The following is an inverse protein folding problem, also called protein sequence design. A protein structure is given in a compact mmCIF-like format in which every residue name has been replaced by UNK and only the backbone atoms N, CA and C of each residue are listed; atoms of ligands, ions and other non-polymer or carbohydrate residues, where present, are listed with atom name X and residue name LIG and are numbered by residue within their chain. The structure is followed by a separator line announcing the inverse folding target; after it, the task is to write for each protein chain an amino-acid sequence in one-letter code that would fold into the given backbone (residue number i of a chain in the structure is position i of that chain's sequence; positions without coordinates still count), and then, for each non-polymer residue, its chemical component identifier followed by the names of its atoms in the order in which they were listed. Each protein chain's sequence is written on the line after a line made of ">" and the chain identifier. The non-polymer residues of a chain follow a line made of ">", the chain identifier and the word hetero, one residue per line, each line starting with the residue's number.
data_IF_176988948341
#
_entry.id   IF_176988948341
#
_cell.length_a   1.000
_cell.length_b   1.000
_cell.length_c   1.000
_cell.angle_alpha   90.00
_cell.angle_beta   90.00
_cell.angle_gamma   90.00
#
_symmetry.space_group_name_H-M   'P 1'
#
loop_
_entity.id
_entity.type
_entity.pdbx_description
1 polymer ?
#
# COMPACT_ATOMS: atom_id res chain seq x y z
N UNK A 1 52.40 -8.33 17.27
CA UNK A 1 53.05 -9.54 16.81
C UNK A 1 52.09 -10.59 16.47
N UNK A 2 52.31 -11.27 15.39
CA UNK A 2 51.49 -12.31 14.97
C UNK A 2 50.22 -12.46 14.61
N UNK A 3 49.92 -12.52 13.08
CA UNK A 3 48.87 -13.08 12.03
C UNK A 3 48.54 -14.05 12.39
N UNK A 4 47.21 -14.37 12.50
CA UNK A 4 46.01 -15.59 11.88
C UNK A 4 45.89 -15.71 11.04
N UNK A 5 45.79 -16.37 10.14
CA UNK A 5 45.40 -16.63 8.19
C UNK A 5 43.91 -16.85 8.24
N UNK A 6 42.70 -16.04 8.25
CA UNK A 6 42.22 -16.55 7.42
C UNK A 6 41.55 -16.58 5.83
N UNK A 7 41.85 -17.92 5.81
CA UNK A 7 41.49 -18.14 4.37
C UNK A 7 39.92 -17.71 4.01
N UNK A 8 39.66 -16.79 3.44
CA UNK A 8 38.44 -16.71 2.50
C UNK A 8 38.48 -16.95 1.64
N UNK A 9 37.33 -17.95 1.11
CA UNK A 9 36.75 -18.83 0.26
C UNK A 9 36.53 -17.34 -0.80
N UNK A 10 36.26 -17.47 -2.02
CA UNK A 10 35.55 -16.88 -2.93
C UNK A 10 34.18 -16.69 -3.24
N UNK A 11 33.31 -15.77 -2.80
CA UNK A 11 32.05 -15.89 -4.25
C UNK A 11 31.10 -16.93 -3.57
N UNK A 12 30.52 -16.29 -2.77
CA UNK A 12 28.70 -16.77 -2.95
C UNK A 12 27.82 -15.74 -1.66
N UNK A 13 28.03 -14.43 -2.31
CA UNK A 13 27.02 -13.75 -1.52
C UNK A 13 25.09 -13.86 -2.09
N UNK A 14 24.34 -14.66 -1.81
CA UNK A 14 23.45 -14.97 -1.91
C UNK A 14 22.26 -13.92 -1.03
N UNK A 15 22.21 -12.45 -1.33
CA UNK A 15 21.10 -11.95 -1.10
C UNK A 15 19.83 -12.50 -1.60
N UNK A 16 19.05 -12.79 -1.02
CA UNK A 16 17.55 -13.83 -1.39
C UNK A 16 17.02 -12.57 -1.21
N UNK A 17 16.29 -11.83 -2.71
CA UNK A 17 15.76 -10.58 -2.61
C UNK A 17 14.39 -11.51 -2.65
N UNK A 18 13.42 -11.05 -1.55
CA UNK A 18 11.78 -11.94 -2.42
C UNK A 18 11.32 -10.86 -2.71
N UNK A 19 11.34 -10.59 -3.92
CA UNK A 19 10.60 -9.76 -4.72
C UNK A 19 9.57 -10.93 -5.58
N UNK A 20 8.01 -11.39 -5.03
CA UNK A 20 7.05 -11.71 -5.47
C UNK A 20 7.12 -11.00 -7.25
N UNK A 21 6.92 -9.23 -7.55
CA UNK A 21 6.49 -8.83 -9.33
C UNK A 21 7.01 -8.70 -9.93
N UNK A 22 8.84 -8.75 -9.76
CA UNK A 22 9.71 -8.79 -10.79
C UNK A 22 9.90 -9.85 -11.63
N UNK A 23 9.41 -11.27 -11.24
CA UNK A 23 9.22 -12.58 -11.78
C UNK A 23 8.04 -12.80 -12.51
N UNK A 24 6.90 -11.33 -12.41
CA UNK A 24 6.25 -11.43 -13.44
C UNK A 24 6.17 -10.99 -14.96
N UNK A 25 7.44 -9.97 -14.91
CA UNK A 25 7.49 -9.41 -16.06
C UNK A 25 8.48 -10.22 -16.54
N UNK A 26 9.11 -11.20 -16.22
CA UNK A 26 10.05 -11.81 -17.18
C UNK A 26 9.43 -13.30 -17.25
N UNK A 27 8.19 -13.39 -17.08
CA UNK A 27 7.75 -14.84 -17.59
C UNK A 27 6.08 -14.59 -18.77
N UNK A 28 7.00 -14.21 -20.16
CA UNK A 28 6.58 -14.54 -20.81
C UNK A 28 7.78 -15.54 -21.33
N UNK A 29 8.08 -16.10 -20.55
CA UNK A 29 9.19 -17.27 -21.00
C UNK A 29 8.31 -18.16 -20.46
N UNK A 30 8.02 -19.31 -21.59
CA UNK A 30 8.01 -20.86 -21.78
C UNK A 30 8.13 -21.72 -20.15
N UNK A 31 6.34 -22.41 -19.97
CA UNK A 31 6.36 -22.69 -18.70
C UNK A 31 7.99 -23.82 -18.61
N UNK A 32 8.41 -24.42 -19.50
CA UNK A 32 9.73 -25.60 -19.42
C UNK A 32 10.84 -24.81 -19.03
N UNK A 33 11.01 -23.35 -19.33
CA UNK A 33 12.17 -23.37 -18.68
C UNK A 33 11.89 -22.87 -17.26
N UNK A 34 11.09 -22.51 -16.57
CA UNK A 34 10.47 -22.59 -15.66
C UNK A 34 10.54 -24.01 -14.68
N UNK A 35 10.34 -24.65 -15.11
CA UNK A 35 10.39 -26.36 -14.71
C UNK A 35 11.70 -26.71 -14.42
N UNK A 36 12.74 -26.21 -15.65
CA UNK A 36 14.25 -26.68 -15.57
C UNK A 36 15.22 -26.11 -14.61
N UNK A 37 14.35 -24.83 -13.93
CA UNK A 37 15.26 -23.73 -13.44
C UNK A 37 14.72 -24.70 -11.89
N UNK A 38 13.76 -24.86 -11.90
CA UNK A 38 13.32 -25.40 -10.37
C UNK A 38 13.69 -26.94 -10.09
N UNK A 39 14.12 -27.37 -11.52
CA UNK A 39 15.03 -28.72 -11.41
C UNK A 39 16.53 -28.89 -11.25
N UNK A 40 17.27 -27.35 -11.48
CA UNK A 40 18.33 -27.66 -11.18
C UNK A 40 18.90 -26.89 -9.68
N UNK A 41 17.62 -25.87 -9.24
CA UNK A 41 17.78 -25.84 -7.94
C UNK A 41 17.79 -26.67 -6.90
N UNK A 42 16.70 -27.93 -7.23
CA UNK A 42 16.75 -29.52 -6.55
C UNK A 42 18.15 -30.29 -6.61
N UNK A 43 18.20 -30.43 -8.00
CA UNK A 43 19.72 -31.13 -8.24
C UNK A 43 21.21 -30.69 -7.55
N UNK A 44 20.94 -29.12 -7.30
CA UNK A 44 22.27 -28.63 -6.57
C UNK A 44 21.84 -28.76 -4.65
N UNK A 45 20.98 -28.98 -4.47
CA UNK A 45 20.09 -29.23 -3.30
C UNK A 45 20.76 -30.63 -2.78
N UNK A 46 20.32 -31.43 -4.03
CA UNK A 46 20.85 -33.14 -4.16
C UNK A 46 22.10 -33.68 -3.76
N UNK A 47 23.75 -32.68 -3.81
CA UNK A 47 24.96 -32.78 -4.00
C UNK A 47 25.32 -32.29 -2.86
N UNK A 48 23.98 -31.74 -1.61
CA UNK A 48 24.78 -31.46 -0.39
C UNK A 48 25.03 -32.21 0.67
N UNK A 49 25.96 -32.72 1.33
CA UNK A 49 26.39 -33.49 2.00
C UNK A 49 25.72 -33.83 3.54
N UNK A 50 25.20 -32.90 3.83
CA UNK A 50 24.44 -32.43 4.76
C UNK A 50 22.85 -33.39 4.35
N UNK A 51 22.28 -33.44 3.59
CA UNK A 51 20.88 -33.91 3.09
C UNK A 51 21.30 -35.19 2.92
N UNK A 52 22.04 -35.86 2.77
CA UNK A 52 22.24 -37.34 2.57
C UNK A 52 21.60 -38.46 3.60
N UNK A 53 21.27 -37.90 4.95
CA UNK A 53 21.40 -38.95 5.71
C UNK A 53 19.32 -38.85 6.21
N UNK A 54 18.82 -38.51 5.36
CA UNK A 54 16.92 -38.77 5.75
C UNK A 54 16.23 -39.75 4.21
N UNK A 55 16.11 -41.02 5.24
CA UNK A 55 15.40 -41.91 4.55
C UNK A 55 14.55 -42.12 4.10
N UNK A 56 13.63 -40.78 3.99
CA UNK A 56 12.61 -41.03 3.00
C UNK A 56 12.57 -40.21 2.20
N UNK A 57 12.98 -40.62 0.71
CA UNK A 57 13.43 -39.60 -0.68
C UNK A 57 11.08 -39.69 -1.45
N UNK A 58 10.96 -40.50 -0.61
CA UNK A 58 9.18 -40.34 -1.50
C UNK A 58 8.58 -39.45 -0.55
N UNK A 59 8.54 -39.40 0.58
CA UNK A 59 7.31 -38.48 1.29
C UNK A 59 8.51 -36.73 0.98
N UNK A 60 9.23 -36.76 0.65
CA UNK A 60 10.02 -35.52 0.20
C UNK A 60 9.41 -34.90 -1.42
N UNK A 61 9.68 -36.31 -1.87
CA UNK A 61 8.86 -36.18 -3.65
C UNK A 61 7.81 -35.40 -3.28
N UNK A 62 6.55 -36.14 -2.65
CA UNK A 62 5.20 -36.07 -2.57
C UNK A 62 5.41 -34.64 -1.92
N UNK A 63 6.07 -34.17 -0.87
CA UNK A 63 5.60 -32.87 -0.54
C UNK A 63 5.86 -31.88 -1.26
N UNK A 64 7.78 -32.48 -1.87
CA UNK A 64 7.73 -31.38 -3.04
C UNK A 64 6.71 -31.05 -4.33
N UNK A 65 5.94 -32.06 -4.85
CA UNK A 65 4.78 -31.69 -5.80
C UNK A 65 3.13 -31.52 -5.50
N UNK A 66 3.22 -31.50 -3.86
CA UNK A 66 2.10 -30.91 -3.15
C UNK A 66 2.73 -29.08 -3.46
N UNK A 67 3.29 -29.37 -2.78
CA UNK A 67 4.35 -27.64 -2.71
C UNK A 67 4.06 -26.95 -4.21
N UNK A 68 4.22 -27.54 -5.12
CA UNK A 68 4.13 -27.26 -6.48
C UNK A 68 2.94 -27.21 -6.96
N UNK A 69 1.98 -27.65 -6.47
CA UNK A 69 0.27 -27.84 -7.07
C UNK A 69 -0.06 -26.76 -6.11
N UNK A 70 0.58 -26.26 -4.91
CA UNK A 70 -0.10 -25.47 -4.16
C UNK A 70 0.29 -23.78 -4.79
N UNK A 71 1.23 -23.75 -5.50
CA UNK A 71 2.20 -22.36 -6.00
C UNK A 71 1.46 -22.33 -7.09
N UNK A 72 1.59 -23.31 -8.05
CA UNK A 72 0.74 -23.33 -9.51
C UNK A 72 -0.36 -22.96 -9.35
N UNK A 73 -1.41 -23.24 -8.40
CA UNK A 73 -2.73 -23.05 -8.04
C UNK A 73 -3.08 -21.12 -7.73
N UNK A 74 -1.84 -21.51 -6.67
CA UNK A 74 -1.45 -19.59 -6.42
C UNK A 74 -1.78 -18.49 -7.80
N UNK A 75 -0.35 -18.97 -8.93
CA UNK A 75 -0.10 -18.20 -9.50
C UNK A 75 -1.42 -18.16 -10.58
N UNK A 76 -2.43 -19.35 -10.78
CA UNK A 76 -3.32 -19.61 -11.57
C UNK A 76 -4.69 -18.52 -11.07
N UNK A 77 -4.44 -18.77 -9.35
CA UNK A 77 -5.67 -17.54 -9.37
C UNK A 77 -5.46 -16.16 -9.42
N UNK A 78 -4.13 -16.30 -8.98
CA UNK A 78 -3.75 -14.35 -8.97
C UNK A 78 -3.52 -14.18 -10.60
N UNK A 79 -3.41 -14.83 -11.87
CA UNK A 79 -3.76 -14.62 -13.00
C UNK A 79 -4.90 -14.80 -13.68
N UNK A 80 -5.67 -15.44 -12.89
CA UNK A 80 -7.23 -15.52 -13.40
C UNK A 80 -8.38 -13.81 -12.72
N UNK A 81 -7.62 -13.42 -11.28
CA UNK A 81 -8.38 -12.85 -10.67
C UNK A 81 -7.65 -11.64 -11.67
N UNK A 82 -6.88 -10.90 -11.64
CA UNK A 82 -6.22 -9.95 -12.30
C UNK A 82 -6.70 -9.97 -13.72
N UNK A 83 -6.85 -10.98 -14.90
CA UNK A 83 -8.01 -10.76 -15.54
C UNK A 83 -8.74 -10.21 -15.33
N UNK A 84 -10.02 -11.19 -14.10
CA UNK A 84 -11.40 -10.61 -14.09
C UNK A 84 -11.47 -9.36 -13.69
N UNK A 85 -10.42 -8.57 -12.86
CA UNK A 85 -10.22 -6.66 -12.30
C UNK A 85 -10.28 -6.76 -13.07
N UNK A 86 -9.09 -6.76 -14.42
CA UNK A 86 -9.00 -6.08 -15.34
C UNK A 86 -10.19 -5.66 -16.46
N UNK A 87 -11.37 -6.50 -16.51
CA UNK A 87 -12.63 -6.60 -17.36
C UNK A 87 -13.58 -6.17 -16.51
N UNK A 88 -13.45 -5.95 -15.19
CA UNK A 88 -14.10 -5.24 -14.49
C UNK A 88 -13.59 -3.78 -13.87
N UNK A 89 -12.71 -3.36 -14.43
CA UNK A 89 -11.78 -2.17 -14.51
C UNK A 89 -12.30 -1.51 -15.77
N UNK A 90 -12.61 -1.96 -16.95
CA UNK A 90 -12.73 -1.51 -18.08
C UNK A 90 -14.49 -1.03 -18.40
N UNK A 91 -15.44 -1.70 -17.18
CA UNK A 91 -17.07 -1.46 -17.28
C UNK A 91 -17.28 -0.76 -16.55
N UNK A 92 -16.10 -0.16 -15.13
CA UNK A 92 -16.82 0.57 -14.35
C UNK A 92 -16.88 2.31 -15.10
N UNK A 93 -16.17 2.86 -15.88
CA UNK A 93 -16.28 4.06 -16.66
C UNK A 93 -18.09 4.00 -17.24
N UNK A 94 -18.13 3.17 -17.42
CA UNK A 94 -19.76 3.33 -18.30
C UNK A 94 -20.39 3.16 -16.56
N UNK A 95 -20.36 2.79 -15.74
CA UNK A 95 -21.29 2.77 -14.60
C UNK A 95 -21.30 3.96 -13.09
N UNK A 96 -19.70 4.29 -13.72
CA UNK A 96 -20.00 5.78 -12.49
C UNK A 96 -20.62 6.61 -12.47
N UNK A 97 -20.89 6.86 -11.75
CA UNK A 97 -21.97 8.28 -11.39
C UNK A 97 -21.18 9.64 -11.43
N UNK A 98 -20.22 9.26 -11.01
CA UNK A 98 -19.20 10.53 -11.00
C UNK A 98 -18.05 10.94 -12.90
N UNK A 99 -18.54 10.03 -13.65
CA UNK A 99 -17.59 10.13 -15.09
C UNK A 99 -16.46 9.27 -14.19
N UNK A 100 -15.08 10.01 -15.42
CA UNK A 100 -14.03 8.89 -15.92
C UNK A 100 -13.08 9.94 -16.03
N UNK A 101 -12.73 11.19 -15.10
CA UNK A 101 -12.01 11.71 -14.86
C UNK A 101 -10.65 11.56 -14.30
N UNK A 102 -9.75 12.10 -13.99
CA UNK A 102 -8.41 12.48 -13.62
C UNK A 102 -8.52 13.09 -12.59
N UNK A 103 -9.52 14.08 -11.88
CA UNK A 103 -10.05 14.67 -10.83
C UNK A 103 -11.21 14.81 -10.55
N UNK A 104 -12.08 14.72 -9.63
CA UNK A 104 -13.73 14.97 -9.43
C UNK A 104 -13.87 16.61 -8.67
N UNK A 105 -15.08 17.05 -9.17
CA UNK A 105 -15.83 18.15 -8.28
C UNK A 105 -16.05 17.45 -6.73
N UNK A 106 -15.94 18.20 -5.53
CA UNK A 106 -16.35 17.73 -4.47
C UNK A 106 -17.89 17.90 -3.89
N UNK A 107 -18.30 18.72 -4.87
CA UNK A 107 -20.35 18.55 -4.83
C UNK A 107 -20.85 17.34 -5.54
N UNK A 108 -19.75 16.26 -6.11
CA UNK A 108 -20.31 15.06 -6.14
C UNK A 108 -20.39 13.87 -5.09
N UNK A 109 -20.03 15.11 -3.89
CA UNK A 109 -19.61 13.90 -2.40
C UNK A 109 -20.47 14.85 -1.40
N UNK A 110 -21.71 14.72 -0.86
CA UNK A 110 -22.35 15.18 0.45
C UNK A 110 -21.46 15.61 1.61
N UNK A 111 -20.92 14.38 1.92
CA UNK A 111 -19.72 14.41 2.70
C UNK A 111 -18.21 15.30 2.83
N UNK A 112 -18.19 15.77 2.17
CA UNK A 112 -16.75 16.36 1.56
C UNK A 112 -17.46 17.83 2.55
N UNK A 113 -18.50 18.48 2.09
CA UNK A 113 -18.32 19.47 2.79
C UNK A 113 -18.46 19.66 4.39
N UNK A 114 -18.54 18.40 4.89
CA UNK A 114 -18.57 18.57 6.45
C UNK A 114 -17.20 18.31 6.75
N UNK A 115 -16.55 17.33 6.29
CA UNK A 115 -15.37 16.91 6.21
C UNK A 115 -14.33 18.20 6.33
N UNK A 116 -14.36 19.10 5.40
CA UNK A 116 -13.34 20.22 4.74
C UNK A 116 -13.90 21.21 5.60
N UNK A 117 -15.33 21.74 6.34
CA UNK A 117 -15.48 22.59 7.05
C UNK A 117 -15.14 22.37 8.60
N UNK A 118 -14.55 21.10 8.89
CA UNK A 118 -13.77 20.58 10.10
C UNK A 118 -12.53 20.63 10.35
N UNK A 119 -12.23 20.58 9.39
CA UNK A 119 -10.43 20.21 9.12
C UNK A 119 -9.35 20.96 10.28
N UNK A 120 -9.75 22.43 11.12
CA UNK A 120 -9.00 22.42 12.10
C UNK A 120 -9.49 21.51 13.42
N UNK A 121 -9.97 21.03 13.36
CA UNK A 121 -10.87 19.78 14.47
C UNK A 121 -9.39 18.90 14.22
N UNK A 122 -9.26 18.11 12.87
CA UNK A 122 -8.35 17.04 12.47
C UNK A 122 -7.38 17.53 12.60
N UNK A 123 -6.66 19.08 11.77
CA UNK A 123 -5.29 19.79 12.10
C UNK A 123 -5.12 19.26 13.46
N UNK A 124 -5.70 19.90 14.55
CA UNK A 124 -5.77 20.20 15.93
C UNK A 124 -4.84 18.64 16.59
N UNK A 125 -5.44 17.56 16.10
CA UNK A 125 -5.66 16.34 16.61
C UNK A 125 -3.62 15.41 15.74
N UNK A 126 -3.91 15.98 14.39
CA UNK A 126 -2.52 15.69 13.66
C UNK A 126 -1.23 16.49 14.38
N UNK A 127 -1.51 17.78 14.91
CA UNK A 127 -0.13 18.75 15.37
C UNK A 127 -0.06 18.17 16.53
N UNK A 128 -0.88 17.49 17.79
CA UNK A 128 -0.10 16.67 18.96
C UNK A 128 0.45 15.77 17.72
N UNK A 129 0.33 14.50 17.21
CA UNK A 129 0.88 13.19 16.24
C UNK A 129 2.24 14.13 15.93
N UNK A 130 2.46 15.17 14.88
CA UNK A 130 3.64 15.31 14.43
C UNK A 130 4.69 15.78 15.78
N UNK A 131 4.25 15.79 16.90
CA UNK A 131 5.29 16.12 18.27
C UNK A 131 6.25 14.79 18.34
N UNK A 132 5.78 13.71 17.65
CA UNK A 132 6.30 11.87 17.51
C UNK A 132 6.80 11.80 15.96
N UNK A 133 6.68 12.95 14.95
CA UNK A 133 6.36 12.27 14.06
C UNK A 133 7.43 11.41 13.41
N UNK A 134 9.11 11.40 14.09
CA UNK A 134 10.38 11.08 13.90
C UNK A 134 10.30 9.39 14.09
N UNK A 135 9.16 9.07 14.96
CA UNK A 135 8.80 7.70 15.77
C UNK A 135 8.17 6.93 14.68
N UNK A 136 6.90 7.91 14.06
CA UNK A 136 5.60 7.01 13.20
C UNK A 136 6.28 6.25 12.15
N UNK A 137 5.30 5.13 11.93
CA UNK A 137 6.26 4.46 11.00
C UNK A 137 5.85 4.88 9.65
N UNK A 138 7.15 4.86 8.67
CA UNK A 138 6.53 4.99 7.06
C UNK A 138 5.86 3.65 6.18
N UNK A 139 5.44 4.39 5.04
CA UNK A 139 4.20 3.83 4.60
C UNK A 139 4.68 2.28 4.00
N UNK A 140 5.66 1.94 3.66
CA UNK A 140 6.24 0.57 3.57
C UNK A 140 6.62 0.10 4.83
N UNK A 141 6.68 0.04 6.31
CA UNK A 141 6.53 -0.29 7.16
C UNK A 141 5.16 -0.69 7.35
N UNK A 142 4.16 -0.52 6.91
CA UNK A 142 3.01 -0.96 6.92
C UNK A 142 2.86 -1.85 5.58
N UNK A 143 3.43 -0.89 4.91
CA UNK A 143 2.93 -2.04 3.20
C UNK A 143 4.25 -2.15 2.75
N UNK A 144 4.88 -3.23 2.79
CA UNK A 144 6.36 -3.64 2.24
C UNK A 144 6.30 -4.05 0.55
N UNK A 145 4.96 -4.53 0.34
CA UNK A 145 4.82 -4.92 -1.24
C UNK A 145 4.63 -3.62 -2.11
N UNK A 146 4.43 -2.26 -1.40
CA UNK A 146 4.29 -1.19 -2.34
C UNK A 146 5.93 -0.51 -1.98
N UNK A 147 6.87 -0.88 -1.49
CA UNK A 147 8.22 -0.05 -1.14
C UNK A 147 8.25 0.17 -2.79
N UNK A 148 8.09 -0.55 -3.90
CA UNK A 148 8.92 0.14 -4.95
C UNK A 148 8.52 0.94 -5.51
N UNK A 149 7.19 1.31 -5.29
CA UNK A 149 6.35 2.67 -5.66
C UNK A 149 6.94 3.84 -4.81
N UNK A 150 7.23 3.55 -3.39
CA UNK A 150 7.35 5.17 -2.34
C UNK A 150 9.04 5.05 -2.05
N UNK A 151 9.88 4.94 -3.18
CA UNK A 151 10.88 5.12 -2.36
C UNK A 151 11.13 4.95 -1.12
N UNK A 152 11.80 4.11 -0.95
CA UNK A 152 12.25 3.33 0.49
C UNK A 152 13.31 4.25 0.98
N UNK A 153 12.45 5.24 1.91
CA UNK A 153 13.46 6.75 2.40
C UNK A 153 12.17 6.56 3.76
N UNK A 154 13.13 7.38 4.55
CA UNK A 154 12.33 7.63 5.93
C UNK A 154 11.38 9.22 6.15
N UNK A 155 11.10 9.44 4.50
CA UNK A 155 10.31 10.85 4.36
C UNK A 155 8.67 10.67 3.98
N UNK A 156 8.33 9.17 3.88
CA UNK A 156 6.80 9.65 3.77
C UNK A 156 6.29 8.31 5.51
N UNK A 157 5.81 9.50 6.34
CA UNK A 157 5.36 9.01 7.52
C UNK A 157 4.22 8.74 7.42
N UNK A 158 3.16 7.99 8.19
CA UNK A 158 1.78 7.43 8.32
C UNK A 158 1.07 7.45 9.31
N UNK A 159 0.09 7.77 9.93
CA UNK A 159 -0.42 7.47 10.87
C UNK A 159 -2.05 6.63 10.80
N UNK A 160 -2.29 5.12 10.58
CA UNK A 160 -3.40 4.96 10.18
C UNK A 160 -4.28 4.82 11.20
N UNK A 161 -5.74 5.21 10.43
CA UNK A 161 -6.97 5.03 11.21
C UNK A 161 -7.90 3.40 10.71
N UNK A 162 -7.64 3.55 9.47
CA UNK A 162 -8.53 2.79 8.66
C UNK A 162 -7.64 2.12 7.97
N UNK A 163 -7.81 0.57 7.86
CA UNK A 163 -7.03 -0.01 6.26
C UNK A 163 -8.05 -1.25 5.84
N UNK A 164 -8.35 -0.79 5.08
CA UNK A 164 -9.38 -2.06 4.10
C UNK A 164 -10.73 -2.03 4.62
N UNK A 165 -11.07 -1.35 5.43
CA UNK A 165 -12.03 -1.36 6.71
C UNK A 165 -11.96 -1.67 7.67
N UNK A 166 -11.05 -2.06 8.11
CA UNK A 166 -10.48 -2.57 9.48
C UNK A 166 -9.62 -1.46 10.56
N UNK A 167 -10.31 -1.26 11.88
CA UNK A 167 -10.12 -0.12 12.45
C UNK A 167 -9.03 -0.48 13.38
N UNK A 168 -7.99 0.55 13.26
CA UNK A 168 -6.82 0.59 14.56
C UNK A 168 -7.70 1.26 15.45
N UNK A 169 -7.56 0.56 16.42
CA UNK A 169 -8.72 1.00 17.50
C UNK A 169 -8.20 2.37 19.17
N UNK A 170 -6.95 1.92 18.96
CA UNK A 170 -6.18 2.89 20.14
C UNK A 170 -5.78 4.33 18.98
N UNK A 171 -5.58 3.97 17.47
CA UNK A 171 -5.22 5.30 16.88
C UNK A 171 -6.15 6.39 16.50
N UNK A 172 -7.97 5.43 16.52
CA UNK A 172 -8.96 5.88 16.41
C UNK A 172 -9.39 7.07 18.01
N UNK A 173 -9.09 6.21 19.34
CA UNK A 173 -9.23 7.01 20.17
C UNK A 173 -8.37 8.08 20.49
N UNK A 174 -7.08 7.78 20.13
CA UNK A 174 -6.85 9.24 19.59
C UNK A 174 -6.83 10.70 19.36
N UNK A 175 -7.30 9.81 18.48
CA UNK A 175 -8.23 10.99 17.49
C UNK A 175 -9.44 11.03 17.03
N UNK A 176 -10.22 11.84 17.89
CA UNK A 176 -11.80 11.25 18.48
C UNK A 176 -12.22 12.27 17.28
N UNK A 177 -11.99 13.03 16.73
CA UNK A 177 -12.78 14.08 16.22
C UNK A 177 -12.55 13.55 14.87
N UNK A 178 -10.89 13.19 14.38
CA UNK A 178 -11.49 12.93 12.65
C UNK A 178 -11.89 11.82 12.60
N UNK A 179 -11.85 10.89 13.18
CA UNK A 179 -12.75 9.51 13.71
C UNK A 179 -13.98 9.24 13.47
N UNK A 180 -14.92 10.47 14.27
CA UNK A 180 -16.19 10.97 14.05
C UNK A 180 -16.55 11.08 12.82
N UNK A 181 -15.54 12.33 11.95
CA UNK A 181 -16.22 12.70 10.80
C UNK A 181 -15.99 11.48 9.57
N UNK A 182 -14.75 10.57 9.54
CA UNK A 182 -14.39 9.83 8.98
C UNK A 182 -15.19 8.27 8.81
N UNK A 183 -15.97 8.17 9.84
CA UNK A 183 -17.36 7.22 10.46
C UNK A 183 -18.21 7.29 9.64
N UNK A 184 -18.68 8.60 9.48
CA UNK A 184 -19.52 9.44 8.05
C UNK A 184 -19.62 9.09 6.96
N UNK A 185 -18.49 8.48 6.45
CA UNK A 185 -18.28 8.69 5.42
C UNK A 185 -19.34 7.20 4.59
N UNK A 186 -19.75 7.78 3.90
CA UNK A 186 -20.55 6.12 3.02
C UNK A 186 -19.10 5.75 2.19
N UNK A 187 -18.96 4.29 2.93
CA UNK A 187 -18.00 3.44 1.78
C UNK A 187 -16.55 3.63 1.58
N UNK A 188 -15.99 4.45 3.08
CA UNK A 188 -14.66 4.41 3.44
C UNK A 188 -13.90 3.25 4.03
N UNK A 189 -13.19 3.38 3.45
CA UNK A 189 -12.12 2.01 3.20
C UNK A 189 -10.54 2.33 3.97
N UNK A 190 -9.89 3.11 3.59
CA UNK A 190 -8.65 3.35 4.29
C UNK A 190 -8.94 4.95 4.47
N UNK A 191 -8.52 4.73 5.59
CA UNK A 191 -8.16 6.23 6.43
C UNK A 191 -6.91 6.45 6.73
N UNK A 192 -5.96 7.45 6.96
CA UNK A 192 -4.56 8.03 7.77
C UNK A 192 -4.13 8.93 7.31
N UNK A 193 -3.32 9.98 8.15
CA UNK A 193 -2.32 10.72 8.12
C UNK A 193 -1.27 10.59 6.91
N UNK A 194 -1.06 11.04 5.98
CA UNK A 194 -0.24 10.90 5.30
C UNK A 194 0.42 12.12 5.27
N UNK A 195 2.14 12.06 5.91
CA UNK A 195 2.96 12.84 6.17
C UNK A 195 4.59 12.62 5.41
N UNK A 196 4.57 14.04 4.55
CA UNK A 196 5.73 13.41 4.13
C UNK A 196 6.82 14.75 4.21
N UNK A 197 7.67 14.21 4.55
CA UNK A 197 9.15 15.11 5.32
C UNK A 197 9.72 16.06 3.83
N UNK A 198 10.60 16.65 4.63
CA UNK A 198 11.27 17.37 3.18
C UNK A 198 11.72 17.10 2.62
N UNK A 199 11.35 17.67 0.96
CA UNK A 199 12.33 16.47 -0.20
C UNK A 199 12.00 15.39 -0.52
N UNK A 200 10.79 14.59 -0.18
CA UNK A 200 10.11 14.02 -0.02
C UNK A 200 8.95 14.07 -1.64
N UNK A 201 9.90 12.96 -2.47
CA UNK A 201 8.82 12.70 -4.16
C UNK A 201 8.20 11.18 -3.72
N UNK A 202 7.22 11.40 -4.26
CA UNK A 202 6.32 10.17 -4.46
C UNK A 202 6.82 9.74 -5.92
N UNK A 203 7.50 9.06 -6.53
CA UNK A 203 7.72 8.60 -8.05
C UNK A 203 5.87 8.11 -8.54
N UNK A 204 5.96 8.15 -9.85
CA UNK A 204 4.72 7.66 -10.70
C UNK A 204 4.44 6.77 -10.53
N UNK A 205 3.42 6.04 -9.90
CA UNK A 205 2.51 5.36 -9.55
C UNK A 205 0.88 5.17 -9.99
N UNK A 206 0.50 3.93 -9.85
CA UNK A 206 -1.02 3.49 -10.22
C UNK A 206 -1.67 3.00 -9.23
N UNK A 207 -2.76 3.11 -8.68
CA UNK A 207 -3.41 2.00 -7.85
C UNK A 207 -4.08 1.46 -7.80
N UNK A 208 -4.10 0.74 -7.27
CA UNK A 208 -4.01 -1.23 -7.52
C UNK A 208 -5.69 -1.33 -8.25
N UNK A 209 -7.06 -0.18 -8.12
CA UNK A 209 -7.90 -0.69 -8.15
C UNK A 209 -8.93 0.31 -8.78
N UNK A 210 -9.39 0.55 -9.60
CA UNK A 210 -10.38 1.54 -10.28
C UNK A 210 -11.70 2.12 -9.26
N UNK A 211 -11.80 0.79 -8.81
CA UNK A 211 -13.35 0.45 -7.82
C UNK A 211 -13.47 1.60 -6.63
N UNK A 212 -12.17 2.49 -6.02
CA UNK A 212 -12.04 3.82 -5.17
C UNK A 212 -11.76 4.94 -6.04
N UNK A 213 -12.06 6.04 -5.21
CA UNK A 213 -11.57 6.88 -5.43
C UNK A 213 -10.71 7.91 -4.41
N UNK A 214 -10.19 8.64 -4.24
CA UNK A 214 -8.64 9.03 -3.44
C UNK A 214 -9.56 10.25 -2.80
N UNK A 215 -9.88 10.51 -2.07
CA UNK A 215 -9.56 11.70 -0.92
C UNK A 215 -8.63 12.38 -0.43
N UNK A 216 -7.95 13.64 -0.25
CA UNK A 216 -7.14 14.29 -0.02
C UNK A 216 -7.30 15.65 0.79
N UNK A 217 -7.57 15.71 1.93
CA UNK A 217 -7.80 17.23 2.41
C UNK A 217 -6.29 17.76 3.31
N UNK A 218 -6.07 18.54 2.31
CA UNK A 218 -4.36 19.17 3.17
C UNK A 218 -4.76 20.28 4.65
N UNK A 219 -3.97 19.41 5.33
CA UNK A 219 -4.22 19.73 6.49
C UNK A 219 -3.09 20.79 6.84
N UNK A 220 -1.43 20.29 6.96
CA UNK A 220 -0.51 21.77 6.68
C UNK A 220 0.26 21.59 5.40
N UNK A 221 0.43 22.68 4.89
CA UNK A 221 1.63 23.35 3.49
C UNK A 221 2.69 23.93 3.72
N UNK A 222 3.60 23.65 3.84
CA UNK A 222 4.57 24.55 3.60
C UNK A 222 4.60 25.35 2.52
N UNK A 223 5.23 26.16 3.09
CA UNK A 223 5.84 27.36 1.92
C UNK A 223 7.04 26.77 1.44
N UNK A 224 7.40 27.26 0.12
CA UNK A 224 6.32 28.01 -1.21
C UNK A 224 5.81 27.10 -1.38
N UNK A 225 4.15 26.81 -1.12
CA UNK A 225 3.00 26.08 -1.52
C UNK A 225 3.28 25.48 -3.11
N UNK A 226 3.66 25.87 -4.11
CA UNK A 226 4.09 25.59 -5.32
C UNK A 226 5.22 24.58 -5.38
N UNK A 227 5.97 24.29 -4.97
CA UNK A 227 6.78 23.51 -4.52
C UNK A 227 6.17 22.33 -3.98
N UNK A 228 4.99 22.29 -3.48
CA UNK A 228 4.07 21.17 -2.90
C UNK A 228 3.13 21.01 -3.47
N UNK A 229 3.03 19.78 -4.76
CA UNK A 229 2.03 19.31 -5.66
C UNK A 229 1.96 17.95 -5.83
N UNK A 230 0.94 17.85 -6.44
CA UNK A 230 0.57 16.37 -6.85
C UNK A 230 -0.43 16.29 -8.73
N UNK A 231 0.76 15.58 -9.57
CA UNK A 231 0.33 15.27 -10.72
C UNK A 231 -1.28 14.00 -10.79
N UNK A 232 -1.60 14.04 -11.54
CA UNK A 232 -2.82 12.97 -11.97
C UNK A 232 -3.09 13.14 -13.28
N UNK A 233 -2.53 11.82 -13.77
CA UNK A 233 -2.41 12.05 -15.39
C UNK A 233 -1.91 13.03 -15.49
N UNK A 234 -2.35 13.87 -16.48
CA UNK A 234 -1.69 15.26 -17.51
C UNK A 234 -1.97 16.66 -16.17
N UNK A 235 -2.72 16.77 -15.67
CA UNK A 235 -3.08 17.86 -14.38
C UNK A 235 -2.67 17.92 -12.97
N UNK A 236 -2.33 19.09 -13.14
CA UNK A 236 -0.89 19.15 -11.89
C UNK A 236 -1.68 19.93 -11.02
N UNK A 237 -2.04 19.98 -9.90
CA UNK A 237 -2.66 20.34 -8.61
C UNK A 237 -1.52 20.97 -7.24
N UNK A 238 -2.04 22.13 -6.75
CA UNK A 238 -1.13 22.33 -5.55
C UNK A 238 -1.75 22.60 -4.66
N UNK A 239 -1.58 22.17 -3.06
CA UNK A 239 -2.08 21.64 -2.44
C UNK A 239 -2.31 23.24 -1.71
N UNK A 240 -3.64 23.75 -0.80
CA UNK A 240 -4.20 25.00 -0.14
C UNK A 240 -5.14 23.98 1.35
N UNK A 241 -4.42 24.64 2.60
CA UNK A 241 -4.50 23.81 3.84
C UNK A 241 -6.30 24.61 3.70
N UNK A 242 -6.89 23.39 4.44
CA UNK A 242 -8.45 23.02 4.44
C UNK A 242 -9.17 23.13 2.93
N UNK A 243 -8.31 22.87 2.01
CA UNK A 243 -8.38 22.43 1.05
C UNK A 243 -9.11 20.59 0.31
N UNK A 244 -10.12 20.05 0.01
CA UNK A 244 -9.63 19.28 -0.35
C UNK A 244 -9.24 18.79 -2.01
N UNK A 245 -8.80 17.47 -2.14
CA UNK A 245 -8.62 17.31 -3.97
C UNK A 245 -9.51 15.87 -3.90
N UNK A 246 -10.34 15.24 -4.61
CA UNK A 246 -10.57 14.32 -5.18
C UNK A 246 -10.11 13.94 -6.63
N UNK A 247 -9.63 12.55 -6.58
CA UNK A 247 -9.01 11.78 -7.92
C UNK A 247 -9.21 10.74 -8.04
N UNK A 248 -8.67 9.55 -9.39
CA UNK A 248 -9.30 8.60 -9.73
C UNK A 248 -7.36 7.84 -9.53
N UNK A 249 -6.91 7.30 -8.60
CA UNK A 249 -5.89 7.01 -8.28
C UNK A 249 -5.09 5.66 -9.47
N UNK A 250 -6.49 5.04 -10.00
CA UNK A 250 -5.93 4.61 -10.93
C UNK A 250 -5.20 5.31 -11.97
N UNK A 251 -5.41 6.29 -12.13
CA UNK A 251 -4.38 7.06 -13.32
C UNK A 251 -2.97 6.61 -12.94
N UNK A 252 -1.86 7.23 -14.00
CA UNK A 252 -0.55 7.58 -13.44
C UNK A 252 -0.38 8.75 -12.27
N UNK A 253 0.10 8.87 -11.33
CA UNK A 253 0.23 10.06 -10.24
C UNK A 253 1.31 9.64 -9.75
N UNK A 254 1.87 11.21 -9.23
CA UNK A 254 3.33 11.61 -8.83
C UNK A 254 2.64 12.54 -7.48
N UNK A 255 3.59 12.39 -6.44
CA UNK A 255 3.15 14.00 -5.48
C UNK A 255 4.69 14.30 -4.82
N UNK A 256 5.15 15.62 -4.95
CA UNK A 256 5.84 16.19 -4.19
C UNK A 256 5.83 17.09 -3.24
N UNK A 257 7.03 17.16 -2.17
CA UNK A 257 7.47 18.06 -1.18
C UNK A 257 8.31 18.70 -1.62
N UNK A 258 9.05 19.32 -2.35
CA UNK A 258 10.12 20.44 -2.23
C UNK A 258 10.41 21.36 -1.43
N UNK A 259 9.81 21.35 -0.35
CA UNK A 259 10.03 22.16 0.55
C UNK A 259 10.99 21.80 1.68
N UNK A 260 11.30 22.94 2.66
CA UNK A 260 12.19 23.08 3.60
C UNK A 260 10.86 22.08 5.00
N UNK A 261 9.92 22.30 4.59
CA UNK A 261 8.38 22.11 5.35
C UNK A 261 8.23 20.49 5.40
N UNK A 262 6.96 20.38 6.57
CA UNK A 262 6.40 18.91 6.17
C UNK A 262 4.59 19.38 5.84
N UNK A 263 4.45 18.30 4.73
CA UNK A 263 3.52 18.30 4.19
C UNK A 263 2.66 17.59 5.01
N UNK A 264 1.30 17.46 5.60
CA UNK A 264 0.23 16.88 5.13
C UNK A 264 -0.59 16.69 5.42
N UNK A 265 -1.75 15.70 4.69
CA UNK A 265 -3.15 15.21 4.89
C UNK A 265 -3.79 14.42 5.26
N UNK A 266 -4.75 14.29 5.16
CA UNK A 266 -5.92 13.22 5.75
C UNK A 266 -6.62 13.05 4.44
N UNK A 267 -5.61 11.31 4.47
CA UNK A 267 -5.56 10.40 3.05
C UNK A 267 -7.06 9.46 3.19
N UNK A 268 -7.82 9.67 2.36
CA UNK A 268 -8.97 8.37 2.53
C UNK A 268 -9.30 7.71 0.80
N UNK A 269 -9.40 6.47 1.04
CA UNK A 269 -10.14 5.48 -0.28
C UNK A 269 -11.68 5.58 0.23
N UNK A 270 -12.34 5.87 -0.90
CA UNK A 270 -13.54 5.74 -0.46
C UNK A 270 -14.49 5.33 -1.47
N UNK A 271 -15.32 3.63 -1.74
CA UNK A 271 -15.97 3.37 -2.76
C UNK A 271 -16.22 4.30 -3.86
N UNK A 272 -16.18 3.53 -5.20
CA UNK A 272 -16.59 4.98 -6.29
C UNK A 272 -18.10 4.87 -6.60
N UNK A 273 -19.12 5.77 -6.19
CA UNK A 273 -19.98 5.96 -6.89
C UNK A 273 -20.32 4.92 -8.08
N UNK A 274 -21.25 4.07 -7.84
CA UNK A 274 -21.39 3.23 -9.58
C UNK A 274 -22.98 2.93 -9.14
N UNK A 275 -23.83 3.04 -10.38
CA UNK A 275 -24.81 2.31 -10.57
C UNK A 275 -24.90 0.56 -10.38
N UNK A 276 -26.24 0.37 -10.15
CA UNK A 276 -26.22 -1.61 -9.93
C UNK A 276 -26.52 -1.55 -11.58
N UNK A 277 -25.50 -3.16 -11.82
CA UNK A 277 -25.34 -4.19 -10.61
C UNK A 277 -23.70 -3.98 -9.98
N UNK A 278 -22.37 -2.71 -10.75
CA UNK A 278 -21.65 -2.81 -11.03
C UNK A 278 -21.48 -2.23 -9.22
N UNK A 279 -22.14 -1.58 -8.64
CA UNK A 279 -21.82 -1.07 -7.12
C UNK A 279 -21.87 -2.34 -6.30
N UNK A 280 -22.69 -3.31 -5.99
CA UNK A 280 -22.55 -4.24 -5.74
C UNK A 280 -21.17 -5.57 -5.85
N UNK A 281 -21.25 -5.15 -7.55
CA UNK A 281 -19.56 -6.34 -7.63
C UNK A 281 -18.56 -5.38 -6.93
N UNK A 282 -18.53 -3.96 -7.06
CA UNK A 282 -17.90 -3.28 -6.56
C UNK A 282 -17.26 -3.43 -5.16
N UNK A 283 -18.65 -3.82 -4.25
CA UNK A 283 -18.16 -4.14 -2.59
C UNK A 283 -17.86 -5.47 -2.82
N UNK A 284 -18.49 -6.61 -3.54
CA UNK A 284 -17.74 -8.04 -3.57
C UNK A 284 -16.09 -7.69 -3.69
N UNK A 285 -15.97 -7.37 -4.77
CA UNK A 285 -14.18 -6.80 -5.30
C UNK A 285 -13.07 -6.68 -3.97
N UNK A 286 -14.16 -5.72 -3.06
CA UNK A 286 -13.45 -4.53 -2.25
C UNK A 286 -13.18 -5.62 -1.07
N UNK A 287 -14.85 -6.35 -0.91
CA UNK A 287 -14.27 -7.62 0.20
C UNK A 287 -13.33 -8.53 -0.09
N UNK A 288 -13.02 -9.16 -1.19
CA UNK A 288 -11.79 -10.28 -1.56
C UNK A 288 -10.64 -9.40 -1.82
N UNK A 289 -10.86 -8.58 -1.79
CA UNK A 289 -9.26 -7.46 -1.72
C UNK A 289 -9.00 -7.52 -0.13
N UNK A 290 -9.59 -7.64 0.15
CA UNK A 290 -9.31 -7.32 2.06
C UNK A 290 -8.93 -8.53 2.84
N UNK A 291 -9.41 -9.54 2.08
CA UNK A 291 -8.56 -10.87 2.42
C UNK A 291 -7.65 -11.60 2.09
N UNK A 292 -7.19 -11.00 0.88
CA UNK A 292 -5.60 -11.08 0.33
C UNK A 292 -4.51 -10.78 1.03
N UNK A 293 -3.88 -11.58 1.38
CA UNK A 293 -1.88 -11.99 1.89
C UNK A 293 -1.97 -10.66 1.94
N UNK A 294 -1.75 -9.83 1.17
CA UNK A 294 -1.09 -8.45 0.96
C UNK A 294 -2.08 -7.57 2.04
N UNK A 295 -3.44 -7.75 1.74
CA UNK A 295 -4.06 -6.72 3.03
C UNK A 295 -3.70 -7.22 3.99
N UNK A 296 -3.56 -8.71 4.24
CA UNK A 296 -3.74 -8.69 5.87
C UNK A 296 -2.61 -8.74 6.59
N UNK A 297 -1.14 -9.02 5.99
CA UNK A 297 0.30 -8.50 6.02
C UNK A 297 0.16 -7.32 6.44
N UNK A 298 -0.29 -6.06 5.92
CA UNK A 298 -0.28 -4.68 6.18
C UNK A 298 -0.98 -4.78 7.59
N UNK A 299 -2.60 -5.34 7.52
CA UNK A 299 -2.56 -5.07 9.22
C UNK A 299 -2.31 -5.59 10.09
N UNK A 300 -1.50 -7.05 10.01
CA UNK A 300 -0.59 -7.57 11.36
C UNK A 300 0.26 -5.88 11.31
N UNK A 301 1.22 -5.83 10.25
CA UNK A 301 2.18 -4.54 10.49
C UNK A 301 1.40 -3.43 11.59
N UNK A 302 0.93 -2.80 10.89
CA UNK A 302 -0.60 -1.55 11.37
C UNK A 302 -0.63 -2.01 12.81
N UNK A 303 -0.71 -2.97 13.28
CA UNK A 303 -1.61 -3.63 14.32
C UNK A 303 0.06 -3.66 15.47
N UNK A 304 1.10 -4.21 14.69
CA UNK A 304 2.47 -4.16 15.56
C UNK A 304 3.03 -2.60 16.23
N UNK A 305 2.54 -1.77 14.82
CA UNK A 305 3.08 -0.27 15.44
C UNK A 305 1.88 0.37 15.79
N UNK A 306 0.83 0.29 15.85
CA UNK A 306 -0.22 1.00 16.44
C UNK A 306 0.33 0.29 18.36
N UNK A 307 0.24 -0.73 18.52
CA UNK A 307 0.84 -1.43 19.94
C UNK A 307 2.39 -0.61 20.81
N UNK A 308 3.34 -0.18 19.57
CA UNK A 308 4.62 0.29 19.46
C UNK A 308 4.04 1.84 19.82
N UNK A 309 3.22 2.41 19.24
CA UNK A 309 2.92 4.12 19.51
C UNK A 309 2.27 4.32 20.33
N UNK A 310 1.62 3.08 21.28
CA UNK A 310 0.88 3.08 22.69
C UNK A 310 1.90 2.86 23.54
N UNK A 311 2.10 2.20 23.50
CA UNK A 311 3.91 2.06 24.33
C UNK A 311 4.74 3.44 24.64
N UNK A 312 4.79 3.98 23.40
CA UNK A 312 5.57 5.88 23.32
C UNK A 312 5.04 6.95 23.89
N UNK A 313 3.16 6.45 23.73
CA UNK A 313 2.56 8.26 24.03
C UNK A 313 2.35 8.05 25.38
N UNK A 314 2.14 6.55 26.27
CA UNK A 314 2.08 5.96 27.42
C UNK A 314 3.05 6.87 28.64
N UNK A 315 4.19 6.89 28.31
CA UNK A 315 5.31 6.68 28.88
C UNK A 315 5.46 8.69 29.29
N UNK A 316 4.57 9.54 28.76
CA UNK A 316 4.13 10.93 28.94
C UNK A 316 2.68 10.94 30.64
#
# INVERSE_FOLDING_TARGET
>A
FKNEHHKSLPGLTFSINYYPFKILDTIDADPQKCILYYINLELVRNNCPVCSNYSDKKSMLKLSLENIKVKFRKILIYKIGAKLLGYFEKLIPNYSLIGNTAFFESHHFEWVNDVDANWMLIRKELDELLKYRDDLPNFQDISPDQADYTSPDDLWKTYFMYGYGIKAEKNCQRCPETTRLIEKIPGMKTAFFSILMPGKHIPEHRGPYKGVIRYLLALKVPEPKEKCRIRVGNETRHWEEGKSMIFDDSFPHEAWNETDGVRAVLFLDVMRPMSFPLSFLNELMMKIIAITPYIQDANINQKHWEERLEKLFSKE
#
